data_IF_273343515572
#
_entry.id   IF_273343515572
#
_cell.length_a   1.000
_cell.length_b   1.000
_cell.length_c   1.000
_cell.angle_alpha   90.00
_cell.angle_beta   90.00
_cell.angle_gamma   90.00
#
_symmetry.space_group_name_H-M   'P 1'
#
loop_
_entity.id
_entity.type
_entity.pdbx_description
1 polymer ?
#
# COMPACT_ATOMS: atom_id res chain seq x y z
N UNK A 1 -12.55 -19.02 -3.80
CA UNK A 1 -13.56 -19.75 -2.26
C UNK A 1 -12.92 -17.99 -1.58
N UNK A 2 -13.99 -17.46 -1.34
CA UNK A 2 -13.30 -16.22 0.19
C UNK A 2 -13.30 -16.88 1.30
N UNK A 3 -11.83 -16.86 1.44
CA UNK A 3 -11.12 -17.30 3.14
C UNK A 3 -11.19 -16.22 3.66
N UNK A 4 -10.93 -16.06 4.56
CA UNK A 4 -10.49 -14.80 5.78
C UNK A 4 -9.20 -15.64 6.48
N UNK A 5 -7.86 -14.78 6.49
CA UNK A 5 -7.07 -15.24 7.17
C UNK A 5 -6.08 -14.17 8.56
N UNK A 6 -6.24 -14.55 9.34
CA UNK A 6 -5.57 -13.78 10.50
C UNK A 6 -4.55 -13.87 11.14
N UNK A 7 -3.49 -13.51 11.18
CA UNK A 7 -2.10 -13.59 11.66
C UNK A 7 -1.97 -12.56 12.86
N UNK A 8 -1.54 -12.67 14.15
CA UNK A 8 -1.31 -12.34 14.99
C UNK A 8 -0.38 -13.28 15.66
N UNK A 9 0.99 -12.89 15.68
CA UNK A 9 2.56 -13.21 16.55
C UNK A 9 3.28 -12.19 16.52
N UNK A 10 4.31 -11.72 17.23
CA UNK A 10 5.33 -11.15 17.47
C UNK A 10 6.19 -10.89 15.96
N UNK A 11 6.44 -12.07 15.30
CA UNK A 11 7.36 -12.14 13.93
C UNK A 11 6.59 -12.66 12.87
N UNK A 12 6.08 -12.36 11.75
CA UNK A 12 5.51 -12.99 11.08
C UNK A 12 6.16 -12.90 9.02
N UNK A 13 6.04 -14.30 8.92
CA UNK A 13 5.93 -14.33 7.33
C UNK A 13 5.11 -15.22 6.98
N UNK A 14 4.21 -13.99 5.72
CA UNK A 14 2.90 -14.71 5.97
C UNK A 14 3.05 -14.69 3.87
N UNK A 15 2.48 -15.70 3.08
CA UNK A 15 2.81 -15.84 2.03
C UNK A 15 1.26 -16.89 1.26
N UNK A 16 0.83 -16.04 0.65
CA UNK A 16 -0.74 -15.89 -0.11
C UNK A 16 -0.43 -16.27 -1.32
N UNK A 17 -1.25 -17.61 -2.25
CA UNK A 17 -1.71 -17.72 -3.40
C UNK A 17 -2.51 -18.03 -3.46
N UNK A 18 -4.34 -17.94 -3.63
CA UNK A 18 -5.35 -18.21 -4.29
C UNK A 18 -6.20 -17.39 -5.02
N UNK A 19 -7.66 -17.43 -5.31
CA UNK A 19 -8.39 -16.81 -6.02
C UNK A 19 -8.60 -15.50 -5.20
N UNK A 20 -9.63 -15.63 -3.74
CA UNK A 20 -10.10 -14.61 -3.28
C UNK A 20 -9.71 -14.33 -1.41
N UNK A 21 -9.17 -13.39 -1.23
CA UNK A 21 -9.14 -13.61 0.58
C UNK A 21 -9.29 -12.25 0.71
N UNK A 22 -8.96 -12.16 1.92
CA UNK A 22 -9.12 -11.19 3.65
C UNK A 22 -7.95 -11.39 4.34
N UNK A 23 -7.25 -10.91 4.26
CA UNK A 23 -6.08 -11.18 4.73
C UNK A 23 -5.50 -9.83 5.84
N UNK A 24 -5.75 -10.24 7.59
CA UNK A 24 -5.70 -9.38 8.53
C UNK A 24 -3.95 -9.82 9.17
N UNK A 25 -3.08 -8.77 9.11
CA UNK A 25 -1.64 -9.34 10.16
C UNK A 25 -1.63 -8.12 10.91
N UNK A 26 -1.59 -8.82 12.37
CA UNK A 26 -1.03 -8.38 13.48
C UNK A 26 0.12 -8.44 14.20
N UNK A 27 1.24 -7.69 13.99
CA UNK A 27 2.66 -8.07 14.52
C UNK A 27 3.20 -7.22 14.66
N UNK A 28 4.51 -7.16 15.36
CA UNK A 28 5.77 -6.22 15.87
C UNK A 28 6.49 -6.40 14.42
N UNK A 29 7.00 -7.14 13.28
CA UNK A 29 7.82 -7.26 12.28
C UNK A 29 7.16 -8.24 11.61
N UNK A 30 6.41 -8.21 10.18
CA UNK A 30 6.42 -8.53 9.57
C UNK A 30 6.95 -8.63 7.82
N UNK A 31 6.99 -9.61 7.07
CA UNK A 31 6.83 -9.95 5.83
C UNK A 31 4.92 -10.40 5.07
N UNK A 32 4.57 -9.88 4.12
CA UNK A 32 3.45 -9.73 3.30
C UNK A 32 3.75 -10.32 2.29
N UNK A 33 3.53 -11.40 1.47
CA UNK A 33 3.47 -11.26 -0.02
C UNK A 33 2.08 -12.07 -0.38
N UNK A 34 1.34 -11.31 -0.88
CA UNK A 34 -0.43 -11.95 -1.83
C UNK A 34 0.31 -12.29 -3.16
N UNK A 35 -0.60 -12.68 -3.91
CA UNK A 35 -1.06 -12.90 -5.11
C UNK A 35 -2.28 -13.85 -5.75
N UNK A 36 -3.33 -13.13 -5.55
CA UNK A 36 -4.61 -13.00 -5.56
C UNK A 36 -5.36 -12.50 -7.07
N UNK A 37 -6.55 -13.30 -7.04
CA UNK A 37 -7.67 -12.08 -8.30
C UNK A 37 -7.65 -11.40 -7.28
N UNK A 38 -8.38 -11.00 -6.37
CA UNK A 38 -8.78 -9.94 -5.34
C UNK A 38 -8.30 -10.35 -4.20
N UNK A 39 -7.81 -9.21 -3.58
CA UNK A 39 -7.80 -9.33 -2.45
C UNK A 39 -7.90 -8.02 -1.22
N UNK A 40 -8.19 -8.35 -0.04
CA UNK A 40 -8.32 -7.30 0.98
C UNK A 40 -7.23 -7.58 1.55
N UNK A 41 -6.54 -6.23 2.05
CA UNK A 41 -5.31 -6.33 2.80
C UNK A 41 -5.57 -5.50 3.99
N UNK A 42 -4.97 -6.03 5.38
CA UNK A 42 -5.00 -4.58 6.68
C UNK A 42 -3.78 -5.73 7.07
N UNK A 43 -2.91 -4.75 7.12
CA UNK A 43 -1.55 -4.76 7.96
C UNK A 43 -1.21 -3.37 8.93
N UNK A 44 -0.74 -3.91 10.30
CA UNK A 44 -0.86 -3.50 11.59
C UNK A 44 0.20 -3.79 12.28
N UNK A 45 1.72 -3.14 12.54
CA UNK A 45 2.79 -3.64 12.40
C UNK A 45 3.60 -2.49 12.92
N UNK A 46 4.73 -2.79 13.88
CA UNK A 46 6.08 -1.91 14.39
C UNK A 46 6.98 -1.81 12.94
N UNK A 47 7.19 -3.05 12.12
CA UNK A 47 8.16 -2.56 10.76
C UNK A 47 7.64 -3.72 9.75
N UNK A 48 7.17 -3.68 8.88
CA UNK A 48 6.47 -4.66 7.84
C UNK A 48 6.95 -4.17 6.29
N UNK A 49 6.92 -5.01 5.41
CA UNK A 49 7.16 -5.35 4.36
C UNK A 49 5.64 -5.98 3.84
N UNK A 50 5.50 -5.23 2.58
CA UNK A 50 4.45 -5.58 1.65
C UNK A 50 4.35 -5.77 0.13
N UNK A 51 4.51 -6.66 -0.09
CA UNK A 51 4.14 -6.90 -1.37
C UNK A 51 2.84 -7.75 -2.16
N UNK A 52 2.01 -6.87 -2.70
CA UNK A 52 0.83 -7.84 -3.88
C UNK A 52 1.05 -7.68 -5.43
N UNK A 53 -0.22 -8.59 -5.25
CA UNK A 53 0.23 -8.66 -7.05
C UNK A 53 -1.08 -9.42 -7.76
N UNK A 54 -2.20 -8.44 -8.00
CA UNK A 54 -3.18 -9.12 -8.20
C UNK A 54 -3.93 -8.49 -9.36
N UNK A 55 -5.53 -9.13 -9.33
CA UNK A 55 -6.41 -8.12 -10.58
C UNK A 55 -6.98 -7.33 -9.79
N UNK A 56 -7.44 -7.21 -8.80
CA UNK A 56 -7.92 -6.09 -7.93
C UNK A 56 -7.44 -5.96 -6.27
N UNK A 57 -7.14 -5.19 -6.07
CA UNK A 57 -6.60 -4.66 -4.83
C UNK A 57 -7.19 -3.80 -3.71
N UNK A 58 -7.42 -3.91 -2.19
CA UNK A 58 -7.68 -3.21 -1.94
C UNK A 58 -6.36 -2.84 -0.30
N UNK A 59 -6.10 -2.41 -0.15
CA UNK A 59 -5.16 -2.38 1.19
C UNK A 59 -5.00 -1.29 2.15
N UNK A 60 -4.86 -1.49 3.20
CA UNK A 60 -4.66 -0.45 4.53
C UNK A 60 -3.50 -0.65 5.33
N UNK A 61 -2.74 -0.32 5.54
CA UNK A 61 -0.90 0.28 6.00
C UNK A 61 -0.57 1.04 6.98
N UNK A 62 -0.77 0.43 8.29
CA UNK A 62 -0.61 1.26 9.63
C UNK A 62 0.44 0.88 10.54
N UNK A 63 1.75 1.42 10.19
CA UNK A 63 2.90 0.91 10.99
C UNK A 63 4.13 2.18 11.44
N UNK A 64 4.84 2.07 12.13
CA UNK A 64 5.93 2.84 12.72
C UNK A 64 7.02 2.89 11.31
N UNK A 65 7.44 1.80 10.53
CA UNK A 65 8.46 1.52 9.38
C UNK A 65 7.56 0.60 8.57
N UNK A 66 7.39 1.45 7.09
CA UNK A 66 6.86 0.06 6.40
C UNK A 66 7.38 0.41 4.75
N UNK A 67 7.30 -0.60 3.76
CA UNK A 67 7.20 -0.67 2.83
C UNK A 67 6.02 -1.55 1.69
N UNK A 68 5.52 -0.80 1.05
CA UNK A 68 4.47 -1.06 0.18
C UNK A 68 4.61 -1.48 -1.32
N UNK A 69 4.40 -2.12 -2.04
CA UNK A 69 4.74 -2.54 -3.38
C UNK A 69 3.69 -3.41 -3.80
N UNK A 70 3.06 -2.60 -4.57
CA UNK A 70 1.65 -2.76 -5.36
C UNK A 70 2.07 -2.73 -6.79
N UNK A 71 1.10 -3.52 -7.42
CA UNK A 71 1.10 -4.02 -9.13
C UNK A 71 0.01 -4.87 -9.67
N UNK A 72 -1.37 -3.74 -9.60
CA UNK A 72 -2.29 -4.59 -9.84
C UNK A 72 -3.20 -4.19 -11.06
N UNK A 73 -4.20 -4.32 -11.61
CA UNK A 73 -5.04 -4.00 -12.40
C UNK A 73 -5.98 -2.83 -12.25
N UNK A 74 -6.60 -3.26 -10.96
CA UNK A 74 -7.34 -1.59 -9.92
C UNK A 74 -7.02 -1.94 -8.97
N UNK A 75 -6.52 -0.72 -8.00
CA UNK A 75 -5.72 -0.46 -7.01
C UNK A 75 -6.71 0.59 -6.22
N UNK A 76 -6.82 0.06 -4.52
CA UNK A 76 -6.66 1.56 -3.93
C UNK A 76 -5.90 1.10 -2.21
N UNK A 77 -5.27 1.96 -2.18
CA UNK A 77 -4.20 1.90 -1.08
C UNK A 77 -4.34 3.13 -0.10
N UNK A 78 -4.47 3.10 1.05
CA UNK A 78 -3.82 3.82 2.48
C UNK A 78 -2.57 3.22 3.16
N UNK A 79 -2.33 4.17 3.40
CA UNK A 79 -0.92 4.58 4.27
C UNK A 79 -0.69 5.44 4.99
N UNK A 80 -0.13 5.06 6.35
CA UNK A 80 -0.32 5.92 7.70
C UNK A 80 0.94 5.48 8.56
N UNK A 81 1.92 6.15 8.81
CA UNK A 81 3.52 5.38 9.15
C UNK A 81 3.91 6.43 9.94
N UNK A 82 5.10 6.41 11.03
CA UNK A 82 5.96 6.94 10.76
C UNK A 82 7.39 7.01 9.69
N UNK A 83 7.63 6.21 9.51
CA UNK A 83 7.85 5.87 7.45
C UNK A 83 8.22 4.91 6.57
N UNK A 84 7.57 5.47 5.62
CA UNK A 84 7.28 4.82 4.82
C UNK A 84 8.17 4.73 3.29
N UNK A 85 8.19 4.08 2.16
CA UNK A 85 8.19 3.84 0.95
C UNK A 85 6.89 2.86 0.32
N UNK A 86 6.38 3.84 -0.33
CA UNK A 86 5.15 3.16 -1.92
C UNK A 86 5.59 3.01 -3.16
N UNK A 87 5.39 2.07 -3.89
CA UNK A 87 5.71 1.72 -4.95
C UNK A 87 4.23 1.45 -5.64
N UNK A 88 3.91 1.52 -6.94
CA UNK A 88 2.81 1.22 -7.46
C UNK A 88 2.90 1.37 -8.79
N UNK A 89 2.27 0.26 -9.59
CA UNK A 89 2.19 0.01 -10.63
C UNK A 89 0.77 -0.14 -11.51
N UNK A 90 -0.26 0.74 -11.87
CA UNK A 90 -1.37 0.16 -11.91
C UNK A 90 -2.04 0.36 -13.24
N UNK A 91 -3.17 -0.17 -13.70
CA UNK A 91 -3.96 0.63 -14.71
C UNK A 91 -5.36 1.76 -14.13
N UNK A 92 -5.75 1.22 -13.02
CA UNK A 92 -7.18 2.10 -12.31
C UNK A 92 -6.25 2.58 -10.90
N UNK A 93 -6.01 3.66 -10.57
CA UNK A 93 -5.60 3.76 -9.16
C UNK A 93 -6.15 4.93 -7.98
N UNK A 94 -6.17 5.02 -7.49
CA UNK A 94 -6.40 6.05 -6.33
C UNK A 94 -5.48 6.21 -4.84
N UNK A 95 -5.15 6.69 -4.51
CA UNK A 95 -4.15 6.97 -3.38
C UNK A 95 -3.46 8.20 -2.53
N UNK A 96 -3.99 7.80 -1.20
CA UNK A 96 -3.81 9.14 -0.09
C UNK A 96 -2.87 8.90 1.01
N UNK A 97 -2.02 9.38 1.51
CA UNK A 97 -0.59 9.42 2.37
C UNK A 97 -0.46 10.37 2.81
N UNK A 98 -0.30 10.70 4.29
CA UNK A 98 0.18 11.80 5.08
C UNK A 98 1.20 11.67 6.22
N UNK A 99 2.10 12.81 6.22
CA UNK A 99 3.65 12.45 6.38
C UNK A 99 5.25 12.51 7.39
N UNK A 100 6.26 12.25 6.98
CA UNK A 100 7.59 12.60 7.33
C UNK A 100 8.50 11.48 7.93
N UNK A 101 8.12 9.87 7.42
CA UNK A 101 6.95 9.15 6.88
C UNK A 101 7.12 9.64 5.34
N UNK A 102 7.03 9.02 4.82
CA UNK A 102 6.56 8.70 2.89
C UNK A 102 8.03 9.43 2.34
N UNK A 103 7.93 8.52 0.72
CA UNK A 103 8.61 9.06 -0.33
C UNK A 103 7.41 7.73 -1.55
N UNK A 104 6.81 8.36 -2.74
CA UNK A 104 5.87 7.66 -3.30
C UNK A 104 5.96 7.86 -4.52
N UNK A 105 6.17 7.10 -5.45
CA UNK A 105 6.80 6.82 -6.69
C UNK A 105 5.55 5.94 -7.64
N UNK A 106 4.65 6.53 -8.92
CA UNK A 106 3.34 6.11 -9.26
C UNK A 106 3.81 6.06 -10.58
N UNK A 107 3.63 5.20 -11.51
CA UNK A 107 3.48 4.91 -13.00
C UNK A 107 1.87 4.11 -13.33
N UNK A 108 1.20 4.64 -14.22
CA UNK A 108 -0.10 4.29 -14.49
C UNK A 108 -0.72 4.61 -16.10
N UNK A 109 -2.24 4.20 -15.67
CA UNK A 109 -3.18 4.60 -16.94
C UNK A 109 -4.87 4.61 -16.31
N UNK A 110 -5.16 5.44 -15.41
CA UNK A 110 -5.47 6.36 -14.84
C UNK A 110 -5.69 6.68 -13.15
N UNK A 111 -4.34 7.49 -12.62
CA UNK A 111 -4.64 7.48 -11.13
C UNK A 111 -5.18 8.55 -10.47
N UNK A 112 -5.34 8.97 -8.80
CA UNK A 112 -5.93 10.45 -8.24
C UNK A 112 -4.60 10.08 -6.76
N UNK A 113 -3.39 10.51 -6.40
CA UNK A 113 -3.07 10.31 -5.35
C UNK A 113 -3.27 11.59 -4.73
N UNK A 114 -3.27 11.69 -3.54
CA UNK A 114 -3.31 12.85 -2.57
C UNK A 114 -1.78 12.46 -1.07
N UNK A 115 -1.71 13.80 -0.90
CA UNK A 115 -0.27 13.44 -0.23
C UNK A 115 -0.53 14.84 1.31
N UNK A 116 -0.21 14.95 2.46
CA UNK A 116 -0.40 16.29 3.24
C UNK A 116 1.12 15.80 4.61
N UNK A 117 1.88 16.98 4.81
CA UNK A 117 2.84 17.10 4.29
C UNK A 117 4.26 18.14 4.50
N UNK A 118 5.54 18.42 4.19
CA UNK A 118 6.44 18.60 4.99
C UNK A 118 7.68 17.48 5.10
N UNK A 119 7.77 16.48 5.82
CA UNK A 119 6.52 15.38 5.78
C UNK A 119 6.57 14.98 3.76
N UNK A 120 6.94 13.82 3.58
CA UNK A 120 6.72 13.67 2.40
C UNK A 120 7.76 13.73 1.07
N UNK A 121 7.95 13.06 0.16
CA UNK A 121 8.20 13.64 -1.37
C UNK A 121 7.87 12.16 -2.66
N UNK A 122 7.13 12.97 -3.54
CA UNK A 122 6.44 12.33 -4.68
C UNK A 122 6.65 12.19 -5.93
N UNK A 123 6.78 11.50 -6.86
CA UNK A 123 6.80 10.96 -8.16
C UNK A 123 5.42 10.36 -9.35
N UNK A 124 5.48 10.74 -9.90
CA UNK A 124 4.48 10.44 -10.77
C UNK A 124 4.11 10.35 -12.26
N UNK A 125 3.89 9.43 -13.01
CA UNK A 125 4.30 9.76 -14.74
C UNK A 125 3.48 8.89 -15.53
N UNK A 126 2.31 9.50 -16.50
CA UNK A 126 1.09 9.29 -16.69
C UNK A 126 1.04 8.51 -18.27
N UNK A 127 -0.54 7.43 -18.01
CA UNK A 127 -1.62 8.35 -18.65
C UNK A 127 -2.71 8.25 -18.04
N UNK A 128 -3.57 9.01 -17.46
CA UNK A 128 -3.36 10.39 -16.48
C UNK A 128 -3.69 10.21 -14.94
N UNK A 129 -2.85 11.09 -14.50
CA UNK A 129 -3.26 11.53 -12.91
C UNK A 129 -3.81 12.67 -12.44
N UNK A 130 -4.80 12.51 -11.29
CA UNK A 130 -5.35 13.34 -10.81
C UNK A 130 -4.23 13.97 -9.18
N UNK A 131 -3.33 14.42 -8.51
CA UNK A 131 -2.34 14.74 -7.56
C UNK A 131 -2.83 15.80 -6.72
N UNK A 132 -3.38 15.70 -5.39
CA UNK A 132 -3.29 16.50 -4.14
C UNK A 132 -2.20 16.81 -3.56
N UNK A 133 -1.66 17.61 -3.17
CA UNK A 133 -0.66 17.64 -1.89
C UNK A 133 -0.41 19.22 -1.15
N UNK A 134 -0.78 18.97 0.02
CA UNK A 134 -0.76 20.59 1.10
C UNK A 134 0.20 20.84 1.97
N UNK A 135 1.20 22.34 1.25
CA UNK A 135 1.07 23.48 1.24
C UNK A 135 1.90 24.13 2.87
N UNK A 136 2.89 24.70 2.79
CA UNK A 136 3.74 25.16 1.90
C UNK A 136 4.88 24.33 1.42
N UNK A 137 5.66 23.93 2.17
CA UNK A 137 5.37 21.97 2.39
C UNK A 137 6.05 21.22 1.29
N UNK A 138 6.51 19.90 1.21
CA UNK A 138 6.43 19.04 -0.52
C UNK A 138 7.35 18.87 -1.03
N UNK A 139 7.68 17.69 -1.93
CA UNK A 139 7.77 18.27 -3.31
C UNK A 139 7.80 16.77 -4.20
#
# INVERSE_FOLDING_TARGET
MRSVLIVIDEVCLVIVRDEIRVLIVIDKVCLVIVRDEICVLIVIDEVCLVIVRDEICVSIVIDEVCLVILRDEICVLIVIDEVCLVIVRDEICVLIVIDEVCLVIVRYDICVLIVIDEVCLVTVRDEICVLIVIDEVCL
#
